data_IF_540672087832
#
_entry.id   IF_540672087832
#
_cell.length_a   1.000
_cell.length_b   1.000
_cell.length_c   1.000
_cell.angle_alpha   90.00
_cell.angle_beta   90.00
_cell.angle_gamma   90.00
#
_symmetry.space_group_name_H-M   'P 1'
#
loop_
_entity.id
_entity.type
_entity.pdbx_description
1 polymer ?
#
# COMPACT_ATOMS: atom_id res chain seq x y z
N UNK A 1 -18.81 -4.69 24.89
CA UNK A 1 -19.56 -4.73 23.09
C UNK A 1 -18.38 -5.71 22.16
N UNK A 2 -18.58 -6.71 21.43
CA UNK A 2 -17.98 -7.28 20.77
C UNK A 2 -17.96 -6.85 19.59
N UNK A 3 -16.95 -6.37 18.80
CA UNK A 3 -16.17 -6.68 17.93
C UNK A 3 -16.37 -7.73 16.92
N UNK A 4 -16.70 -7.82 15.30
CA UNK A 4 -16.49 -8.68 14.92
C UNK A 4 -15.94 -8.16 13.54
N UNK A 5 -14.94 -8.90 13.06
CA UNK A 5 -14.48 -8.86 11.56
C UNK A 5 -15.84 -9.39 10.51
N UNK A 6 -16.04 -8.64 9.66
CA UNK A 6 -16.40 -8.98 8.35
C UNK A 6 -16.25 -10.68 7.83
N UNK A 7 -16.94 -11.43 7.18
CA UNK A 7 -16.59 -12.91 6.32
C UNK A 7 -15.85 -12.50 5.47
N UNK A 8 -14.63 -13.21 5.05
CA UNK A 8 -13.74 -12.81 3.56
C UNK A 8 -14.61 -12.53 2.06
N UNK A 9 -14.49 -11.98 1.66
CA UNK A 9 -14.73 -11.51 0.12
C UNK A 9 -13.74 -11.82 -1.06
N UNK A 10 -14.61 -11.97 -1.52
CA UNK A 10 -13.23 -11.83 -3.25
C UNK A 10 -13.23 -10.02 -3.47
N UNK A 11 -14.32 -9.54 -3.03
CA UNK A 11 -14.02 -7.60 -3.26
C UNK A 11 -13.64 -7.07 -2.64
N UNK A 12 -12.81 -8.04 -1.52
CA UNK A 12 -11.92 -7.56 -0.46
C UNK A 12 -10.47 -7.03 -0.71
N UNK A 13 -10.37 -5.19 -0.94
CA UNK A 13 -8.98 -4.66 -1.78
C UNK A 13 -8.10 -5.31 -0.40
N UNK A 14 -6.80 -5.57 -1.73
CA UNK A 14 -5.31 -5.78 -0.89
C UNK A 14 -4.84 -4.52 0.07
N UNK A 15 -4.49 -4.68 0.77
CA UNK A 15 -3.55 -3.80 1.69
C UNK A 15 -2.36 -4.42 1.72
N UNK A 16 -1.07 -3.53 0.59
CA UNK A 16 0.13 -4.03 0.87
C UNK A 16 1.17 -3.15 1.93
N UNK A 17 1.97 -3.69 2.96
CA UNK A 17 2.52 -2.34 3.72
C UNK A 17 4.04 -2.76 3.18
N UNK A 18 4.37 -1.01 3.01
CA UNK A 18 5.94 -0.74 2.57
C UNK A 18 6.59 0.07 3.45
N UNK A 19 7.59 -0.14 3.72
CA UNK A 19 8.53 0.10 4.69
C UNK A 19 9.46 1.24 4.01
N UNK A 20 9.76 2.50 4.94
CA UNK A 20 10.58 3.94 3.94
C UNK A 20 11.96 2.96 3.03
N UNK A 21 12.76 1.87 3.80
CA UNK A 21 13.62 1.28 3.43
C UNK A 21 13.28 0.33 2.44
N UNK A 22 12.35 -0.24 1.79
CA UNK A 22 11.49 -1.17 0.76
C UNK A 22 10.92 -0.16 -0.11
N UNK A 23 10.64 0.79 0.07
CA UNK A 23 10.42 1.50 -1.38
C UNK A 23 10.58 1.39 -2.29
N UNK A 24 11.67 1.49 -2.39
CA UNK A 24 12.60 1.92 -3.42
C UNK A 24 12.51 0.34 -4.46
N UNK A 25 12.90 -0.66 -4.11
CA UNK A 25 12.52 -2.35 -3.87
C UNK A 25 11.53 -2.43 -4.61
N UNK A 26 10.04 -1.85 -4.18
CA UNK A 26 9.09 -2.38 -4.05
C UNK A 26 8.39 -1.63 -5.49
N UNK A 27 8.97 -0.37 -5.80
CA UNK A 27 8.87 0.56 -6.82
C UNK A 27 9.56 0.42 -8.04
N UNK A 28 10.67 -0.81 -8.45
CA UNK A 28 11.24 -1.43 -9.29
C UNK A 28 10.14 -2.42 -10.05
N UNK A 29 9.52 -3.51 -9.06
CA UNK A 29 8.64 -3.96 -9.67
C UNK A 29 7.21 -3.70 -9.99
N UNK A 30 7.01 -2.44 -9.47
CA UNK A 30 5.50 -1.63 -10.06
C UNK A 30 5.44 -1.17 -11.60
N UNK A 31 4.56 -1.36 -12.21
CA UNK A 31 4.62 -0.54 -14.04
C UNK A 31 4.50 1.09 -13.75
N UNK A 32 4.79 1.49 -14.61
CA UNK A 32 5.04 2.56 -14.79
C UNK A 32 3.96 3.84 -14.51
N UNK A 33 2.52 3.28 -14.39
CA UNK A 33 1.50 4.34 -13.69
C UNK A 33 1.18 4.04 -12.50
N UNK A 34 1.58 3.23 -11.81
CA UNK A 34 2.18 2.97 -10.04
C UNK A 34 3.02 3.91 -9.73
N UNK A 35 4.15 3.80 -10.85
CA UNK A 35 5.28 4.25 -10.09
C UNK A 35 4.56 5.95 -9.69
N UNK A 36 4.68 6.46 -11.12
CA UNK A 36 4.07 7.93 -11.52
C UNK A 36 2.93 8.30 -10.25
N UNK A 37 2.30 7.17 -9.69
CA UNK A 37 1.27 7.91 -8.50
C UNK A 37 1.38 7.94 -7.67
N UNK A 38 2.72 7.01 -7.44
CA UNK A 38 3.09 7.17 -6.00
C UNK A 38 3.75 8.57 -6.09
N UNK A 39 4.76 8.52 -6.87
CA UNK A 39 5.86 9.45 -6.77
C UNK A 39 4.83 11.50 -6.82
N UNK A 40 4.22 11.09 -7.64
CA UNK A 40 3.40 12.31 -8.10
C UNK A 40 2.09 12.74 -6.15
N UNK A 41 2.21 11.50 -5.49
CA UNK A 41 1.54 11.53 -3.94
C UNK A 41 2.00 11.94 -3.14
N UNK A 42 3.81 12.02 -3.61
CA UNK A 42 4.77 12.20 -2.36
C UNK A 42 4.90 11.38 -1.57
N UNK A 43 4.15 9.73 -1.70
CA UNK A 43 4.44 9.09 -0.51
C UNK A 43 5.87 8.43 -0.24
N UNK A 44 6.16 8.27 0.89
CA UNK A 44 8.15 7.97 1.32
C UNK A 44 7.78 6.60 2.45
N UNK A 45 6.74 6.23 2.17
CA UNK A 45 6.73 4.59 3.36
C UNK A 45 6.50 5.51 4.56
N UNK A 46 6.60 6.25 4.97
CA UNK A 46 6.13 6.49 6.60
C UNK A 46 5.46 6.13 7.31
N UNK A 47 5.46 5.75 8.64
CA UNK A 47 4.68 4.58 8.99
C UNK A 47 3.45 5.87 9.71
N UNK A 48 1.97 4.91 9.29
CA UNK A 48 0.61 5.56 9.24
C UNK A 48 0.55 7.17 7.99
N UNK A 49 1.60 6.80 7.22
CA UNK A 49 1.09 7.60 6.24
C UNK A 49 0.47 6.69 4.87
N UNK A 50 -0.71 7.33 4.13
CA UNK A 50 -1.36 6.85 2.95
C UNK A 50 -1.94 7.58 1.73
#
# INVERSE_FOLDING_TARGET
MTLTFTPPSPDAKPIHLVGPDELSAWMEDQDDGVRAWVEGAGFSGAAGSL
#
